data_IF_817124150062
#
_entry.id   IF_817124150062
#
_cell.length_a   1.000
_cell.length_b   1.000
_cell.length_c   1.000
_cell.angle_alpha   90.00
_cell.angle_beta   90.00
_cell.angle_gamma   90.00
#
_symmetry.space_group_name_H-M   'P 1'
#
loop_
_entity.id
_entity.type
_entity.pdbx_description
1 polymer ?
#
# COMPACT_ATOMS: atom_id res chain seq x y z
N UNK A 1 1.12 -26.06 -12.63
CA UNK A 1 0.50 -25.55 -13.06
C UNK A 1 0.17 -24.78 -11.57
N UNK A 2 0.86 -23.52 -11.39
CA UNK A 2 1.02 -22.66 -10.03
C UNK A 2 -0.33 -22.52 -10.07
N UNK A 3 -1.01 -22.73 -9.36
CA UNK A 3 -2.30 -21.82 -8.80
C UNK A 3 -1.84 -20.03 -8.66
N UNK A 4 -1.90 -19.25 -9.20
CA UNK A 4 -1.81 -17.87 -9.35
C UNK A 4 -2.98 -17.51 -8.41
N UNK A 5 -3.10 -17.18 -7.06
CA UNK A 5 -3.98 -16.61 -5.85
C UNK A 5 -4.13 -15.68 -6.19
N UNK A 6 -5.31 -14.83 -7.03
CA UNK A 6 -5.29 -13.26 -7.01
C UNK A 6 -5.64 -12.86 -5.55
N UNK A 7 -4.58 -12.59 -5.17
CA UNK A 7 -4.67 -11.62 -4.04
C UNK A 7 -5.48 -10.38 -4.55
N UNK A 8 -6.81 -10.52 -4.68
CA UNK A 8 -7.75 -9.37 -4.65
C UNK A 8 -7.68 -8.47 -3.33
N UNK A 9 -6.22 -7.24 -3.78
CA UNK A 9 -5.89 -6.36 -2.58
C UNK A 9 -6.96 -5.28 -2.43
N UNK A 10 -8.41 -5.67 -2.40
CA UNK A 10 -9.27 -4.77 -1.75
C UNK A 10 -9.15 -4.14 -0.61
N UNK A 11 -7.62 -3.58 -0.78
CA UNK A 11 -7.52 -2.68 0.48
C UNK A 11 -7.00 -1.38 0.36
N UNK A 12 -8.81 -0.56 -0.45
CA UNK A 12 -8.21 1.02 0.43
C UNK A 12 -9.99 1.50 -0.56
N UNK A 13 -10.42 1.65 1.02
CA UNK A 13 -11.32 2.57 1.33
C UNK A 13 -12.30 2.06 2.30
N UNK A 14 -11.64 3.03 3.00
CA UNK A 14 -12.46 3.24 4.43
C UNK A 14 -13.23 2.21 5.10
N UNK A 15 -12.41 1.40 5.90
CA UNK A 15 -12.87 0.82 7.47
C UNK A 15 -12.42 2.19 8.43
N UNK A 16 -13.58 2.39 8.65
CA UNK A 16 -13.52 3.29 9.46
C UNK A 16 -13.37 2.11 10.54
N UNK A 17 -12.08 1.05 11.34
CA UNK A 17 -12.28 0.14 12.67
C UNK A 17 -12.36 1.04 13.28
N UNK A 18 -12.68 0.63 14.36
CA UNK A 18 -12.29 0.69 15.71
C UNK A 18 -10.96 0.17 16.16
N UNK A 19 -10.23 0.70 15.69
CA UNK A 19 -8.88 0.13 16.53
C UNK A 19 -8.60 -0.35 17.42
N UNK A 20 -8.79 -1.77 18.34
CA UNK A 20 -8.50 -2.25 19.15
C UNK A 20 -7.32 -1.72 19.88
N UNK A 21 -6.31 -1.52 20.55
CA UNK A 21 -5.00 -1.59 20.83
C UNK A 21 -5.00 -3.37 21.03
N UNK A 22 -4.00 -3.67 20.09
CA UNK A 22 -3.61 -5.06 20.21
C UNK A 22 -2.94 -4.50 21.13
N UNK A 23 -2.65 -5.01 21.62
CA UNK A 23 -1.08 -5.13 23.24
C UNK A 23 -0.32 -5.95 22.86
N UNK A 24 -0.16 -6.86 21.73
CA UNK A 24 0.70 -7.62 21.64
C UNK A 24 0.91 -8.00 19.88
N UNK A 25 1.87 -7.47 19.39
CA UNK A 25 2.42 -8.06 17.98
C UNK A 25 2.54 -9.35 18.35
N UNK A 26 1.82 -10.53 17.66
CA UNK A 26 2.11 -12.04 17.89
C UNK A 26 3.89 -11.95 17.96
N UNK A 27 4.35 -12.62 18.50
CA UNK A 27 6.03 -12.93 18.76
C UNK A 27 6.35 -12.98 17.59
N UNK A 28 5.85 -13.84 16.79
CA UNK A 28 6.35 -14.25 15.32
C UNK A 28 6.44 -12.94 14.07
N UNK A 29 5.66 -12.07 14.69
CA UNK A 29 5.39 -10.57 13.66
C UNK A 29 6.97 -10.06 14.40
N UNK A 30 6.81 -9.61 15.16
CA UNK A 30 7.39 -8.97 15.75
C UNK A 30 8.76 -9.49 15.81
N UNK A 31 9.65 -10.94 15.42
CA UNK A 31 10.45 -11.08 15.62
C UNK A 31 10.79 -11.42 13.82
N UNK A 32 9.94 -11.14 13.03
CA UNK A 32 9.97 -11.13 11.64
C UNK A 32 10.46 -9.87 11.62
N UNK A 33 9.23 -8.90 12.15
CA UNK A 33 9.68 -7.45 11.57
C UNK A 33 10.80 -6.98 12.21
N UNK A 34 11.62 -7.48 13.40
CA UNK A 34 12.83 -6.93 13.73
C UNK A 34 13.95 -7.49 12.76
N UNK A 35 13.97 -8.38 12.12
CA UNK A 35 14.42 -9.40 11.06
C UNK A 35 15.13 -8.48 9.87
N UNK A 36 13.05 -8.04 9.45
CA UNK A 36 13.27 -7.28 7.92
C UNK A 36 13.80 -6.19 8.35
N UNK A 37 13.65 -4.94 9.40
CA UNK A 37 13.77 -3.57 9.44
C UNK A 37 14.30 -3.30 10.53
N UNK A 38 15.90 -3.73 10.91
CA UNK A 38 16.97 -3.25 11.72
C UNK A 38 16.70 -2.16 12.52
N UNK A 39 16.59 -1.25 11.78
CA UNK A 39 16.74 0.11 12.14
C UNK A 39 15.61 0.87 12.20
N UNK A 40 14.24 0.08 11.79
CA UNK A 40 13.41 0.98 12.01
C UNK A 40 12.29 1.13 13.63
N UNK A 41 11.92 2.37 13.68
CA UNK A 41 10.88 2.26 15.30
C UNK A 41 9.44 1.88 14.84
N UNK A 42 9.10 0.95 15.49
CA UNK A 42 7.62 0.48 15.19
C UNK A 42 6.85 1.44 16.10
N UNK A 43 5.86 2.26 15.48
CA UNK A 43 4.76 3.07 15.73
C UNK A 43 3.19 2.30 16.30
N UNK A 44 2.75 1.33 15.51
CA UNK A 44 1.64 0.93 15.70
C UNK A 44 1.36 -0.43 15.09
N UNK A 45 0.57 -1.11 15.27
CA UNK A 45 -0.02 -2.63 14.70
C UNK A 45 -1.29 -2.88 15.11
N UNK A 46 -1.65 -3.44 13.36
CA UNK A 46 -3.17 -3.19 13.30
C UNK A 46 -3.21 -4.54 13.22
N UNK A 47 -4.40 -5.41 13.70
CA UNK A 47 -4.47 -7.08 13.22
C UNK A 47 -5.64 -7.28 12.80
N UNK A 48 -6.04 -7.41 11.44
CA UNK A 48 -6.94 -7.89 10.39
C UNK A 48 -7.03 -9.35 10.84
N UNK A 49 -8.21 -10.35 10.41
CA UNK A 49 -8.75 -11.44 9.66
C UNK A 49 -7.38 -12.43 9.25
N UNK A 50 -7.04 -11.53 8.07
CA UNK A 50 -6.22 -12.37 7.02
C UNK A 50 -4.66 -11.54 7.22
N UNK A 51 -4.44 -10.65 8.00
CA UNK A 51 -2.88 -9.87 7.55
C UNK A 51 -2.79 -8.81 9.07
N UNK A 52 -1.95 -8.60 9.22
CA UNK A 52 -1.66 -7.60 10.31
C UNK A 52 -0.64 -6.69 9.88
N UNK A 53 -1.00 -5.50 9.94
CA UNK A 53 -0.80 -4.46 9.19
C UNK A 53 0.48 -3.78 10.57
N UNK A 54 1.60 -3.42 10.11
CA UNK A 54 3.06 -2.80 10.86
C UNK A 54 3.13 -1.51 10.61
N UNK A 55 2.75 -0.52 11.21
CA UNK A 55 3.46 1.13 11.18
C UNK A 55 4.60 1.38 11.95
N UNK A 56 5.56 1.82 11.01
CA UNK A 56 7.21 1.74 11.23
C UNK A 56 7.57 3.25 10.93
N UNK A 57 8.49 3.49 11.42
CA UNK A 57 9.22 4.84 11.00
C UNK A 57 10.62 4.20 10.78
N UNK A 58 11.36 4.16 9.20
CA UNK A 58 12.51 4.32 8.60
C UNK A 58 13.48 5.19 7.71
N UNK A 59 14.58 6.01 8.19
CA UNK A 59 15.43 6.77 7.41
C UNK A 59 14.25 7.91 7.14
N UNK A 60 13.37 8.74 8.35
CA UNK A 60 12.34 9.81 8.30
C UNK A 60 11.19 9.30 7.12
N UNK A 61 10.88 8.51 7.15
CA UNK A 61 9.70 8.13 6.22
C UNK A 61 9.13 6.77 7.34
N UNK A 62 7.68 7.16 7.02
CA UNK A 62 6.36 6.02 7.75
C UNK A 62 6.38 5.13 6.10
N UNK A 63 6.18 3.85 7.21
CA UNK A 63 5.88 3.34 5.96
C UNK A 63 5.04 1.81 6.86
N UNK A 64 4.23 0.67 6.04
CA UNK A 64 3.91 -0.25 6.19
C UNK A 64 4.35 -1.11 5.61
N UNK A 65 4.24 -2.65 6.56
CA UNK A 65 4.71 -3.49 6.41
C UNK A 65 3.24 -4.69 6.89
N UNK A 66 2.87 -5.56 6.37
CA UNK A 66 1.95 -6.23 6.06
C UNK A 66 2.50 -7.79 6.26
N UNK A 67 1.93 -8.53 7.07
CA UNK A 67 2.33 -10.06 7.55
C UNK A 67 1.17 -10.87 7.36
N UNK A 68 1.39 -11.60 7.16
CA UNK A 68 -0.16 -13.04 7.39
C UNK A 68 0.26 -13.42 8.81
N UNK A 69 -0.73 -14.19 8.59
CA UNK A 69 -0.47 -14.98 10.33
C UNK A 69 0.41 -15.70 10.66
N UNK A 70 0.95 -16.12 9.62
CA UNK A 70 2.32 -17.04 9.82
C UNK A 70 3.78 -16.45 10.16
N UNK A 71 3.59 -14.76 10.61
CA UNK A 71 4.68 -13.99 10.74
C UNK A 71 5.55 -13.58 9.13
N UNK A 72 4.91 -14.25 7.92
CA UNK A 72 5.67 -13.56 6.62
C UNK A 72 5.06 -12.67 6.40
N UNK A 73 6.25 -12.10 5.77
CA UNK A 73 6.42 -10.40 5.26
C UNK A 73 5.56 -10.63 3.73
N UNK A 74 4.23 -10.21 3.57
CA UNK A 74 3.17 -10.05 2.53
C UNK A 74 3.88 -9.05 1.56
N UNK A 75 3.78 -7.55 2.11
CA UNK A 75 4.18 -6.25 1.25
C UNK A 75 4.89 -5.49 2.09
N UNK A 76 5.56 -4.59 1.74
CA UNK A 76 5.90 -3.06 2.46
C UNK A 76 5.10 -1.78 1.36
N UNK A 77 4.68 -1.10 2.07
CA UNK A 77 4.06 0.15 1.24
C UNK A 77 4.47 1.23 1.80
N UNK A 78 4.78 2.76 1.22
CA UNK A 78 4.85 4.21 1.86
C UNK A 78 4.16 4.79 0.67
N UNK A 79 3.85 5.57 1.58
CA UNK A 79 3.26 7.08 1.08
C UNK A 79 4.25 8.10 0.39
N UNK A 80 3.83 8.81 -0.92
CA UNK A 80 5.35 9.40 -1.73
C UNK A 80 3.84 10.61 -1.86
N UNK A 81 4.94 11.42 -2.71
CA UNK A 81 4.82 12.59 -3.54
C UNK A 81 4.87 12.38 -4.88
N UNK A 82 3.79 13.11 -5.89
CA UNK A 82 4.07 12.93 -7.17
C UNK A 82 5.21 12.81 -7.64
N UNK A 83 6.37 14.12 -7.12
CA UNK A 83 7.30 14.55 -7.72
C UNK A 83 8.16 13.19 -7.11
N UNK A 84 7.90 12.08 -6.23
CA UNK A 84 8.70 11.03 -6.22
C UNK A 84 8.71 9.75 -7.59
N UNK A 85 7.62 10.32 -8.36
CA UNK A 85 7.29 8.89 -9.53
C UNK A 85 8.27 9.38 -10.49
N UNK A 86 8.43 7.98 -11.29
CA UNK A 86 8.87 7.87 -12.71
C UNK A 86 8.77 9.26 -13.54
N UNK A 87 9.32 9.77 -14.10
CA UNK A 87 8.70 11.11 -14.86
C UNK A 87 7.84 10.50 -15.61
N UNK A 88 8.12 9.10 -16.65
CA UNK A 88 6.82 8.97 -17.49
C UNK A 88 5.22 8.92 -16.94
N UNK A 89 5.22 7.95 -15.28
CA UNK A 89 3.99 7.84 -14.72
C UNK A 89 3.53 9.40 -14.31
N UNK A 90 4.19 9.93 -13.71
CA UNK A 90 4.27 11.59 -13.98
C UNK A 90 3.38 12.41 -15.13
N UNK A 91 4.36 12.21 -16.07
CA UNK A 91 4.02 12.95 -17.59
C UNK A 91 2.62 12.18 -17.85
N UNK A 92 2.32 10.98 -17.43
CA UNK A 92 1.23 10.32 -18.14
C UNK A 92 -0.50 10.75 -16.91
N UNK A 93 0.01 10.70 -16.01
CA UNK A 93 -1.01 11.31 -15.10
C UNK A 93 -1.37 12.82 -15.35
N UNK A 94 -0.34 14.07 -15.53
CA UNK A 94 -0.81 15.05 -16.00
C UNK A 94 -1.41 15.11 -17.05
N UNK A 95 -0.94 14.11 -18.24
CA UNK A 95 -2.17 14.32 -19.50
C UNK A 95 -3.37 13.71 -19.51
N UNK A 96 -3.10 12.61 -18.89
CA UNK A 96 -4.62 12.12 -19.08
C UNK A 96 -5.81 12.17 -17.92
N UNK A 97 -4.95 12.75 -16.93
CA UNK A 97 -6.22 12.66 -15.63
C UNK A 97 -6.12 14.28 -15.17
N UNK A 98 -5.83 15.25 -15.99
CA UNK A 98 -5.88 16.40 -15.77
C UNK A 98 -7.06 17.05 -14.80
N UNK A 99 -8.55 16.43 -15.41
CA UNK A 99 -9.58 16.64 -14.35
C UNK A 99 -9.46 16.17 -13.19
N UNK A 100 -8.91 15.36 -12.89
CA UNK A 100 -8.21 14.86 -11.30
C UNK A 100 -7.93 15.47 -10.49
N UNK A 101 -7.92 15.15 -9.12
CA UNK A 101 -7.16 15.22 -8.27
C UNK A 101 -6.33 14.27 -7.38
N UNK A 102 -5.17 14.22 -6.40
CA UNK A 102 -5.01 13.02 -6.25
C UNK A 102 -5.11 12.80 -5.26
N UNK A 103 -5.77 11.97 -4.16
CA UNK A 103 -6.21 11.41 -2.71
C UNK A 103 -5.43 10.63 -2.42
N UNK A 104 -5.00 9.45 -3.15
CA UNK A 104 -3.46 9.21 -2.26
C UNK A 104 -2.69 8.45 -3.41
N UNK A 105 -1.38 8.40 -2.86
CA UNK A 105 -0.43 8.25 -3.58
C UNK A 105 0.75 6.99 -2.57
N UNK A 106 0.88 6.08 -3.37
CA UNK A 106 2.00 4.94 -2.73
C UNK A 106 3.07 4.23 -3.49
N UNK A 107 4.09 3.96 -3.03
CA UNK A 107 4.68 2.74 -3.73
C UNK A 107 4.68 1.38 -2.88
N UNK A 108 4.40 0.51 -3.71
CA UNK A 108 4.13 -0.61 -3.12
C UNK A 108 5.02 -1.66 -3.76
N UNK A 109 5.66 -2.69 -2.66
CA UNK A 109 6.69 -3.22 -2.74
C UNK A 109 6.79 -4.72 -2.00
N UNK A 110 5.88 -6.05 -3.05
CA UNK A 110 5.45 -7.06 -2.47
C UNK A 110 6.21 -8.01 -3.29
N UNK A 111 6.57 -10.03 -2.99
CA UNK A 111 7.67 -10.91 -3.22
C UNK A 111 8.00 -10.30 -4.77
N UNK A 112 7.55 -10.19 -5.79
CA UNK A 112 7.74 -10.04 -7.03
C UNK A 112 7.28 -9.02 -7.93
N UNK A 113 7.07 -7.85 -7.29
CA UNK A 113 6.11 -6.91 -7.45
C UNK A 113 6.80 -5.20 -6.65
N UNK A 114 7.16 -4.45 -7.67
CA UNK A 114 7.52 -3.30 -7.05
C UNK A 114 6.61 -2.27 -8.06
N UNK A 115 5.25 -1.42 -7.11
CA UNK A 115 4.52 -0.73 -8.28
C UNK A 115 4.02 0.53 -7.25
N UNK A 116 3.09 1.44 -8.64
CA UNK A 116 2.89 2.25 -7.78
C UNK A 116 1.22 2.38 -7.92
N UNK A 117 0.62 2.77 -6.98
CA UNK A 117 -1.01 3.01 -6.46
C UNK A 117 -1.05 4.44 -6.57
N UNK A 118 -2.36 5.24 -7.25
CA UNK A 118 -2.51 6.00 -7.03
C UNK A 118 -4.00 6.36 -7.14
N UNK A 119 -4.28 7.09 -6.33
CA UNK A 119 -5.75 6.87 -6.33
C UNK A 119 -6.37 8.54 -6.57
N UNK A 120 -7.46 8.54 -7.84
CA UNK A 120 -7.95 10.03 -8.71
C UNK A 120 -9.27 10.16 -8.19
N UNK A 121 -9.46 11.34 -8.11
CA UNK A 121 -11.29 12.07 -7.89
C UNK A 121 -11.70 12.90 -8.78
N UNK A 122 -12.43 12.76 -9.20
CA UNK A 122 -13.32 13.96 -9.91
C UNK A 122 -14.94 14.00 -9.46
N UNK A 123 -16.01 14.80 -9.95
CA UNK A 123 -16.89 15.32 -10.08
C UNK A 123 -17.76 13.81 -9.97
N UNK A 124 -17.22 12.98 -10.57
CA UNK A 124 -18.24 11.91 -10.98
C UNK A 124 -18.00 10.80 -10.29
N UNK A 125 -16.60 10.57 -9.19
CA UNK A 125 -16.34 9.16 -9.26
C UNK A 125 -15.10 8.99 -9.37
N UNK A 126 -14.18 8.25 -8.49
CA UNK A 126 -12.87 7.54 -8.16
C UNK A 126 -12.40 6.70 -8.85
N UNK A 127 -11.21 7.09 -9.53
CA UNK A 127 -10.36 5.78 -10.35
C UNK A 127 -9.11 5.29 -9.28
N UNK A 128 -8.80 4.48 -9.16
CA UNK A 128 -7.35 3.66 -8.65
C UNK A 128 -7.01 3.16 -9.90
N UNK A 129 -5.49 3.81 -9.74
CA UNK A 129 -4.46 3.40 -11.03
C UNK A 129 -3.57 2.83 -10.61
N UNK A 130 -2.74 1.51 -11.26
CA UNK A 130 -1.63 0.36 -10.53
C UNK A 130 -0.80 0.84 -11.78
N UNK A 131 0.26 0.81 -11.44
CA UNK A 131 1.47 1.17 -12.22
C UNK A 131 2.11 -0.36 -13.02
N UNK A 132 2.48 -0.18 -14.20
CA UNK A 132 2.40 -1.34 -15.01
C UNK A 132 3.74 -1.04 -15.84
N UNK A 133 4.93 -0.82 -14.88
CA UNK A 133 6.24 -0.49 -15.91
C UNK A 133 6.17 0.83 -15.73
N UNK A 134 5.94 1.31 -17.02
CA UNK A 134 6.09 2.86 -17.53
C UNK A 134 4.67 3.68 -17.71
N UNK A 135 3.48 2.57 -17.57
CA UNK A 135 2.26 3.22 -17.94
C UNK A 135 1.39 2.84 -16.82
N UNK A 136 0.39 3.83 -16.61
CA UNK A 136 -0.89 3.63 -15.65
C UNK A 136 -2.05 2.14 -16.39
N UNK A 137 -2.39 1.29 -15.28
CA UNK A 137 -3.35 0.20 -15.69
C UNK A 137 -4.85 0.79 -14.67
N UNK A 138 -5.65 0.78 -15.19
CA UNK A 138 -7.37 0.77 -14.24
C UNK A 138 -7.37 -0.28 -12.80
N UNK A 139 -7.28 -0.10 -11.88
CA UNK A 139 -7.16 -0.99 -11.31
C UNK A 139 -9.09 -1.04 -10.65
N UNK A 140 -9.24 -0.19 -10.79
CA UNK A 140 -10.64 -0.16 -10.15
C UNK A 140 -11.25 1.47 -10.21
N UNK A 141 -12.63 1.20 -10.79
CA UNK A 141 -13.42 2.48 -10.42
C UNK A 141 -14.42 2.98 -9.51
N UNK A 142 -15.14 3.84 -8.73
CA UNK A 142 -16.38 4.04 -8.58
C UNK A 142 -16.83 5.15 -8.41
N UNK A 143 -18.14 4.93 -9.21
CA UNK A 143 -18.90 6.22 -9.35
C UNK A 143 -19.64 6.30 -8.29
N UNK A 144 -19.76 7.65 -8.56
CA UNK A 144 -20.58 8.69 -7.41
C UNK A 144 -22.39 8.99 -7.83
#
# INVERSE_FOLDING_TARGET
MKKITTFAFALLLTIVSFAKPVDSVKGEINASFKRNFKNAQLMSTETHEAFTKVTFKMNDAIMFAFYNNSGELLAVTRNITSSQLPVNLLLSLKSDYSAYWITELFEFTGDDTNCYYVSLECADGKVTLRSNGDYWEVYTTVKK
#
